data_IF_486840574304
#
_entry.id   IF_486840574304
#
_cell.length_a   1.000
_cell.length_b   1.000
_cell.length_c   1.000
_cell.angle_alpha   90.00
_cell.angle_beta   90.00
_cell.angle_gamma   90.00
#
_symmetry.space_group_name_H-M   'P 1'
#
loop_
_entity.id
_entity.type
_entity.pdbx_description
1 polymer ?
#
# COMPACT_ATOMS: atom_id res chain seq x y z
N UNK A 1 12.93 20.63 -3.76
CA UNK A 1 11.22 20.08 -3.69
C UNK A 1 10.76 18.97 -3.93
N UNK A 2 11.10 18.43 -5.85
CA UNK A 2 11.22 17.49 -6.44
C UNK A 2 11.23 16.21 -5.96
N UNK A 3 12.80 16.13 -4.81
CA UNK A 3 13.18 14.87 -4.41
C UNK A 3 12.06 14.86 -3.40
N UNK A 4 11.70 15.34 -2.41
CA UNK A 4 10.76 14.81 -1.40
C UNK A 4 9.64 14.39 -1.74
N UNK A 5 9.24 15.15 -2.65
CA UNK A 5 8.04 14.56 -3.30
C UNK A 5 7.69 12.97 -3.81
N UNK A 6 8.78 13.10 -4.93
CA UNK A 6 9.32 11.33 -5.51
C UNK A 6 9.59 10.30 -4.06
N UNK A 7 10.34 10.91 -3.08
CA UNK A 7 10.33 9.81 -2.00
C UNK A 7 9.20 9.60 -1.03
N UNK A 8 8.24 10.57 -0.76
CA UNK A 8 6.98 10.65 -0.60
C UNK A 8 5.76 9.08 -1.28
N UNK A 9 5.82 9.51 -2.83
CA UNK A 9 5.15 8.90 -3.61
C UNK A 9 5.74 7.92 -3.71
N UNK A 10 7.19 7.04 -3.59
CA UNK A 10 7.73 5.79 -3.41
C UNK A 10 7.64 5.16 -2.51
N UNK A 11 7.29 6.13 -1.83
CA UNK A 11 6.96 5.75 -0.10
C UNK A 11 5.64 4.95 -0.14
N UNK A 12 4.65 5.67 -0.54
CA UNK A 12 3.19 5.66 -0.82
C UNK A 12 2.99 4.02 -1.76
N UNK A 13 3.64 4.37 -2.70
CA UNK A 13 3.41 2.98 -3.82
C UNK A 13 3.68 1.67 -2.98
N UNK A 14 5.30 1.98 -2.06
CA UNK A 14 5.68 0.93 -1.64
C UNK A 14 4.76 0.23 -0.33
N UNK A 15 4.10 0.90 0.41
CA UNK A 15 3.16 0.76 1.20
C UNK A 15 2.03 0.19 0.91
N UNK A 16 1.29 0.80 -0.04
CA UNK A 16 -0.05 0.49 -0.40
C UNK A 16 0.19 -0.80 -1.43
N UNK A 17 1.19 -1.10 -1.95
CA UNK A 17 1.13 -2.35 -2.96
C UNK A 17 2.09 -3.12 -2.34
N UNK A 18 3.45 -3.01 -1.74
CA UNK A 18 4.08 -4.16 -1.04
C UNK A 18 4.46 -4.61 0.43
N UNK A 19 4.02 -3.74 1.49
CA UNK A 19 3.86 -3.63 2.79
C UNK A 19 3.23 -4.66 3.11
N UNK A 20 3.02 -5.57 3.20
CA UNK A 20 1.96 -6.75 4.04
C UNK A 20 1.52 -6.03 5.72
N UNK A 21 0.78 -5.82 5.62
CA UNK A 21 0.11 -5.50 7.07
C UNK A 21 0.02 -6.85 7.86
N UNK A 22 0.25 -6.89 9.22
CA UNK A 22 -0.09 -7.72 10.18
C UNK A 22 -1.95 -8.14 10.47
N UNK A 23 -2.00 -6.56 10.97
CA UNK A 23 -3.47 -6.97 11.17
C UNK A 23 -4.42 -6.76 10.11
N UNK A 24 -3.98 -6.46 8.73
CA UNK A 24 -4.72 -6.85 7.52
C UNK A 24 -4.66 -8.55 7.14
N UNK A 25 -4.58 -9.39 7.94
CA UNK A 25 -4.36 -10.83 7.63
C UNK A 25 -3.05 -10.96 6.76
N UNK A 26 -2.15 -9.99 7.33
CA UNK A 26 -0.95 -10.26 5.93
C UNK A 26 -0.83 -9.27 4.89
N UNK A 27 -1.90 -9.00 4.66
CA UNK A 27 -1.94 -8.28 2.90
C UNK A 27 -1.38 -7.35 2.90
N UNK A 28 -1.44 -6.34 1.75
CA UNK A 28 -1.27 -5.10 1.37
C UNK A 28 -2.48 -4.49 1.14
N UNK A 29 -2.83 -3.24 1.49
CA UNK A 29 -4.04 -2.60 1.68
C UNK A 29 -4.36 -2.62 0.11
N UNK A 30 -4.23 -2.57 -0.65
CA UNK A 30 -4.58 -2.60 -2.27
C UNK A 30 -5.19 -4.34 -2.43
N UNK A 31 -4.91 -4.70 -1.98
CA UNK A 31 -4.92 -6.79 -1.86
C UNK A 31 -6.30 -6.78 -0.74
N UNK A 32 -6.14 -6.05 -0.05
CA UNK A 32 -7.12 -6.37 1.19
C UNK A 32 -8.18 -5.63 0.59
N UNK A 33 -8.56 -4.33 0.45
CA UNK A 33 -9.40 -3.80 -0.85
C UNK A 33 -9.87 -4.56 -1.56
N UNK A 34 -9.05 -5.28 -2.68
CA UNK A 34 -9.78 -5.70 -3.23
C UNK A 34 -10.40 -7.23 -3.26
N UNK A 35 -9.96 -7.81 -2.17
CA UNK A 35 -10.74 -8.88 -1.64
C UNK A 35 -12.39 -8.54 -1.46
N UNK A 36 -12.52 -7.51 -0.22
CA UNK A 36 -13.64 -6.96 0.08
C UNK A 36 -14.28 -6.42 -0.90
N UNK A 37 -14.22 -5.87 -2.33
CA UNK A 37 -14.85 -5.73 -3.25
C UNK A 37 -15.18 -6.93 -4.24
N UNK A 38 -14.45 -7.78 -3.97
CA UNK A 38 -14.76 -9.15 -5.12
C UNK A 38 -15.81 -9.69 -4.36
N UNK A 39 -16.72 -9.02 -3.06
CA UNK A 39 -17.96 -10.00 -2.34
C UNK A 39 -19.09 -9.34 -2.90
#
# INVERSE_FOLDING_TARGET
MEEIKNSIDDYIDYYNNYRCQWNLKKLTPVKYRNQLLAV
#
